data_IF_395761589318
#
_entry.id   IF_395761589318
#
_cell.length_a   1.000
_cell.length_b   1.000
_cell.length_c   1.000
_cell.angle_alpha   90.00
_cell.angle_beta   90.00
_cell.angle_gamma   90.00
#
_symmetry.space_group_name_H-M   'P 1'
#
loop_
_entity.id
_entity.type
_entity.pdbx_description
1 polymer ?
#
# COMPACT_ATOMS: atom_id res chain seq x y z
N UNK A 1 -12.90 17.06 -7.74
CA UNK A 1 -12.05 15.58 -7.52
C UNK A 1 -10.67 15.81 -7.91
N UNK A 2 -9.81 14.93 -6.99
CA UNK A 2 -8.35 14.55 -7.13
C UNK A 2 -8.15 13.29 -8.24
N UNK A 3 -7.27 14.06 -9.16
CA UNK A 3 -6.70 12.41 -9.93
C UNK A 3 -6.60 11.61 -9.35
N UNK A 4 -7.59 10.25 -9.40
CA UNK A 4 -7.11 9.23 -8.72
C UNK A 4 -6.20 8.54 -9.25
N UNK A 5 -5.39 8.57 -10.38
CA UNK A 5 -4.39 8.20 -11.14
C UNK A 5 -2.66 8.65 -10.32
N UNK A 6 -3.34 9.90 -9.93
CA UNK A 6 -2.01 10.86 -9.37
C UNK A 6 -2.27 10.66 -7.72
N UNK A 7 -3.77 10.43 -7.08
CA UNK A 7 -3.79 9.75 -5.85
C UNK A 7 -2.60 8.21 -5.53
N UNK A 8 -2.51 7.48 -6.17
CA UNK A 8 -1.99 6.58 -6.66
C UNK A 8 -0.66 6.24 -6.26
N UNK A 9 -0.26 7.19 -7.29
CA UNK A 9 1.41 7.73 -7.80
C UNK A 9 1.71 8.74 -6.15
N UNK A 10 0.84 9.50 -5.81
CA UNK A 10 1.34 9.88 -4.38
C UNK A 10 1.59 8.82 -3.22
N UNK A 11 0.70 8.10 -3.08
CA UNK A 11 0.48 7.01 -2.11
C UNK A 11 2.14 6.08 -2.31
N UNK A 12 1.82 5.70 -3.83
CA UNK A 12 3.51 4.97 -4.23
C UNK A 12 4.30 5.51 -3.67
N UNK A 13 4.53 7.22 -3.83
CA UNK A 13 5.72 7.85 -3.73
C UNK A 13 6.06 7.92 -2.33
N UNK A 14 4.93 7.95 -1.20
CA UNK A 14 5.02 7.79 0.12
C UNK A 14 5.47 6.67 0.73
N UNK A 15 4.84 5.20 0.30
CA UNK A 15 5.72 3.91 0.17
C UNK A 15 7.05 3.97 0.09
N UNK A 16 7.53 4.31 -1.25
CA UNK A 16 8.51 4.23 -1.34
C UNK A 16 9.88 5.06 -0.29
N UNK A 17 9.30 6.16 -0.08
CA UNK A 17 10.24 7.03 1.52
C UNK A 17 10.02 6.21 2.74
N UNK A 18 9.53 5.44 2.69
CA UNK A 18 9.23 4.09 4.25
C UNK A 18 10.95 3.94 4.32
N UNK A 19 11.82 4.09 5.08
CA UNK A 19 12.80 3.34 5.38
C UNK A 19 13.08 2.33 5.87
N UNK A 20 13.66 1.46 4.57
CA UNK A 20 14.29 -0.39 4.85
C UNK A 20 12.83 -1.14 3.97
N UNK A 21 11.79 -0.19 3.40
CA UNK A 21 11.23 -0.77 2.40
C UNK A 21 11.87 -1.51 1.48
N UNK A 22 11.59 -2.85 1.13
CA UNK A 22 12.41 -3.70 0.28
C UNK A 22 10.88 -3.27 -1.02
N UNK A 23 11.69 -3.41 -2.40
CA UNK A 23 10.96 -4.32 -3.04
C UNK A 23 10.31 -5.53 -3.43
N UNK A 24 11.15 -6.53 -2.68
CA UNK A 24 10.56 -7.55 -2.61
C UNK A 24 9.22 -7.62 -1.57
N UNK A 25 9.26 -7.25 -0.51
CA UNK A 25 8.21 -7.09 0.20
C UNK A 25 6.77 -6.07 -0.74
N UNK A 26 7.22 -4.84 -1.54
CA UNK A 26 5.67 -4.67 -2.22
C UNK A 26 5.52 -5.80 -2.81
N UNK A 27 6.54 -6.39 -3.54
CA UNK A 27 6.01 -7.84 -4.91
C UNK A 27 4.89 -8.66 -3.97
N UNK A 28 5.50 -9.24 -3.29
CA UNK A 28 4.96 -9.88 -2.23
C UNK A 28 3.55 -9.75 -1.87
N UNK A 29 3.35 -8.43 -1.30
CA UNK A 29 2.42 -7.81 -0.98
C UNK A 29 1.40 -7.75 -2.53
N UNK A 30 1.61 -7.17 -3.47
CA UNK A 30 0.79 -7.07 -4.54
C UNK A 30 0.40 -8.34 -5.04
N UNK A 31 1.48 -9.76 -5.42
CA UNK A 31 1.07 -11.00 -5.59
C UNK A 31 -0.47 -11.62 -4.64
N UNK A 32 -0.37 -11.17 -3.21
CA UNK A 32 -1.29 -11.53 -2.42
C UNK A 32 -2.70 -10.48 -2.70
N UNK A 33 -2.91 -9.57 -2.87
CA UNK A 33 -3.85 -8.54 -3.35
C UNK A 33 -4.69 -8.74 -4.81
N UNK A 34 -3.73 -9.19 -5.39
CA UNK A 34 -3.88 -10.18 -6.83
C UNK A 34 -4.89 -11.02 -6.38
N UNK A 35 -4.28 -12.47 -5.85
CA UNK A 35 -4.42 -13.37 -5.88
C UNK A 35 -5.97 -13.88 -4.83
N UNK A 36 -5.78 -13.24 -3.67
CA UNK A 36 -6.48 -13.35 -2.47
C UNK A 36 -7.30 -12.19 -1.89
N UNK A 37 -6.61 -11.04 -2.43
CA UNK A 37 -7.58 -10.32 -2.32
C UNK A 37 -7.63 -9.02 -0.91
N UNK A 38 -8.49 -7.66 -0.85
CA UNK A 38 -7.61 -6.81 0.07
C UNK A 38 -7.12 -7.41 1.41
N UNK A 39 -8.41 -7.79 1.81
CA UNK A 39 -8.46 -8.56 3.25
C UNK A 39 -7.05 -8.96 3.77
N UNK A 40 -6.53 -10.24 3.07
CA UNK A 40 -5.53 -11.22 2.57
C UNK A 40 -4.16 -10.82 2.83
N UNK A 41 -4.46 -9.51 1.61
CA UNK A 41 -3.07 -8.81 1.91
C UNK A 41 -2.98 -7.86 3.37
N UNK A 42 -4.18 -6.94 3.81
CA UNK A 42 -3.66 -6.50 5.57
C UNK A 42 -3.24 -7.49 6.45
N UNK A 43 -4.04 -8.65 5.99
CA UNK A 43 -3.31 -9.65 7.10
C UNK A 43 -2.26 -10.18 7.07
N UNK A 44 -1.56 -10.20 5.56
CA UNK A 44 -0.45 -10.71 5.52
C UNK A 44 0.84 -9.93 5.50
N UNK A 45 0.48 -8.34 5.71
CA UNK A 45 1.11 -7.05 5.93
C UNK A 45 1.42 -7.04 7.48
N UNK A 46 0.27 -7.41 8.68
CA UNK A 46 0.03 -7.87 9.98
C UNK A 46 1.27 -8.69 10.09
N UNK A 47 1.32 -10.17 9.82
CA UNK A 47 1.80 -11.05 10.09
C UNK A 47 3.03 -11.29 10.19
N UNK A 48 3.77 -10.01 9.14
CA UNK A 48 4.82 -9.61 8.58
C UNK A 48 5.04 -8.92 9.63
N UNK A 49 4.79 -7.99 10.25
CA UNK A 49 4.68 -7.21 11.22
C UNK A 49 4.92 -7.03 12.86
N UNK A 50 6.05 -7.59 13.56
CA UNK A 50 5.78 -8.55 14.97
C UNK A 50 6.28 -6.96 15.83
N UNK A 51 7.20 -5.78 14.84
CA UNK A 51 7.60 -4.86 16.06
C UNK A 51 7.34 -3.60 15.55
N UNK A 52 7.04 -2.49 16.60
CA UNK A 52 6.74 -0.86 15.67
C UNK A 52 7.95 -0.19 15.23
N UNK A 53 8.77 -1.19 14.53
CA UNK A 53 9.91 -0.14 13.57
C UNK A 53 9.59 -0.63 11.94
N UNK A 54 9.01 -1.75 11.70
CA UNK A 54 8.36 -2.67 10.43
C UNK A 54 7.77 -2.24 9.80
N UNK A 55 8.71 -1.98 8.26
CA UNK A 55 8.37 -1.51 7.05
C UNK A 55 6.74 -1.94 6.83
N UNK A 56 7.01 -3.21 6.68
CA UNK A 56 5.56 -4.00 6.20
C UNK A 56 4.20 -3.34 7.17
N UNK A 57 4.30 -2.76 8.65
CA UNK A 57 3.57 -2.19 9.32
C UNK A 57 3.06 -0.97 9.03
N UNK A 58 4.20 -0.03 8.62
CA UNK A 58 4.42 1.46 8.10
C UNK A 58 3.48 1.21 6.67
N UNK A 59 3.79 0.06 6.12
CA UNK A 59 3.34 0.27 5.11
C UNK A 59 1.95 -0.03 4.87
N UNK A 60 1.42 -1.19 5.62
CA UNK A 60 -0.36 -1.04 5.75
C UNK A 60 -1.23 0.38 6.29
N UNK A 61 -0.18 0.76 6.99
CA UNK A 61 -0.70 2.08 7.86
C UNK A 61 -0.93 2.99 6.64
N UNK A 62 -0.38 3.18 5.68
CA UNK A 62 0.02 3.99 4.46
C UNK A 62 -1.16 4.01 3.75
N UNK A 63 -1.27 2.38 3.41
CA UNK A 63 -2.51 1.80 2.64
C UNK A 63 -3.35 2.35 2.84
N UNK A 64 -4.03 2.16 4.22
CA UNK A 64 -5.33 1.93 4.81
C UNK A 64 -5.64 3.32 4.51
N UNK A 65 -4.34 4.34 5.11
CA UNK A 65 -5.03 5.99 5.10
C UNK A 65 -5.08 6.84 3.94
N UNK A 66 -4.63 5.67 2.70
CA UNK A 66 -5.18 5.88 0.95
C UNK A 66 -6.44 5.59 1.03
N UNK A 67 -6.71 4.33 1.19
CA UNK A 67 -8.02 4.04 1.22
C UNK A 67 -9.38 4.83 1.67
N UNK A 68 -9.00 5.05 2.97
CA UNK A 68 -9.95 6.22 3.94
C UNK A 68 -10.37 7.52 2.86
N UNK A 69 -9.54 7.91 2.38
CA UNK A 69 -8.94 8.75 1.84
C UNK A 69 -10.11 9.07 0.10
N UNK A 70 -9.75 7.88 0.06
CA UNK A 70 -10.38 7.49 -1.47
C UNK A 70 -11.91 7.16 -1.55
N UNK A 71 -12.38 6.13 -0.90
CA UNK A 71 -13.58 5.74 -0.22
C UNK A 71 -14.26 5.90 0.61
N UNK A 72 -15.33 6.84 0.73
CA UNK A 72 -16.29 6.95 1.77
C UNK A 72 -16.52 5.86 3.08
N UNK A 73 -16.78 6.22 3.92
CA UNK A 73 -17.39 5.10 4.90
C UNK A 73 -16.69 4.20 5.19
N UNK A 74 -15.07 3.79 4.81
CA UNK A 74 -14.41 2.81 5.42
C UNK A 74 -14.33 2.85 7.19
N UNK A 75 -15.10 3.89 7.49
CA UNK A 75 -14.83 3.35 9.37
C UNK A 75 -13.75 4.13 9.95
N UNK A 76 -14.24 5.12 11.15
CA UNK A 76 -12.93 5.18 11.94
C UNK A 76 -12.39 4.83 12.72
N UNK A 77 -12.07 3.11 12.53
CA UNK A 77 -11.73 2.01 13.63
C UNK A 77 -10.41 2.66 12.98
N UNK A 78 -9.65 2.13 14.38
CA UNK A 78 -7.81 2.43 14.44
C UNK A 78 -7.32 1.01 13.91
N UNK A 79 -7.89 -0.06 13.26
CA UNK A 79 -7.47 -0.99 12.76
C UNK A 79 -7.81 -1.03 11.44
N UNK A 80 -6.93 -1.30 10.04
CA UNK A 80 -7.77 -1.92 8.88
C UNK A 80 -8.63 -3.09 8.64
N UNK A 81 -7.71 -4.13 9.79
CA UNK A 81 -8.79 -5.25 9.35
C UNK A 81 -10.31 -5.35 9.66
N UNK A 82 -10.26 -4.84 10.57
CA UNK A 82 -12.06 -4.57 11.27
C UNK A 82 -12.70 -3.70 10.71
N UNK A 83 -12.12 -2.80 10.14
CA UNK A 83 -12.57 -1.80 9.07
C UNK A 83 -13.23 -2.48 7.82
N UNK A 84 -12.35 -3.53 7.17
CA UNK A 84 -12.19 -3.80 5.92
C UNK A 84 -13.93 -5.51 6.61
N UNK A 85 -13.53 -5.35 7.11
CA UNK A 85 -14.20 -7.20 7.85
C UNK A 85 -15.87 -6.36 7.86
N UNK A 86 -15.98 -4.91 8.58
CA UNK A 86 -17.16 -4.46 8.49
C UNK A 86 -17.64 -3.98 7.25
N UNK A 87 -16.97 -3.35 7.12
CA UNK A 87 -17.28 -1.89 5.57
C UNK A 87 -17.89 -2.76 4.23
N UNK A 88 -17.00 -3.50 3.86
CA UNK A 88 -16.69 -4.16 2.60
C UNK A 88 -17.54 -5.76 3.28
N UNK A 89 -18.53 -5.85 4.06
CA UNK A 89 -19.68 -7.04 3.60
C UNK A 89 -20.31 -6.48 3.23
N UNK A 90 -21.05 -5.34 2.63
CA UNK A 90 -22.52 -5.01 2.19
C UNK A 90 -21.98 -4.07 1.10
N UNK A 91 -20.67 -3.63 0.79
CA UNK A 91 -20.76 -3.23 -0.47
C UNK A 91 -19.51 -3.89 -1.11
N UNK A 92 -19.90 -4.83 -1.81
CA UNK A 92 -18.78 -5.49 -2.75
C UNK A 92 -17.88 -4.36 -3.79
N UNK A 93 -18.67 -3.59 -4.26
CA UNK A 93 -18.20 -2.59 -5.07
C UNK A 93 -17.00 -1.57 -4.69
N UNK A 94 -16.94 -1.25 -3.70
CA UNK A 94 -16.42 -0.64 -3.06
C UNK A 94 -14.69 -1.54 -2.72
N UNK A 95 -15.20 -2.63 -2.57
CA UNK A 95 -13.93 -3.75 -2.16
C UNK A 95 -13.50 -4.07 -3.78
N UNK A 96 -13.86 -4.08 -4.78
CA UNK A 96 -12.97 -3.56 -6.31
C UNK A 96 -12.45 -2.71 -6.14
N UNK A 97 -13.11 -1.72 -6.26
CA UNK A 97 -12.46 -0.14 -6.08
C UNK A 97 -11.23 0.08 -5.25
N UNK A 98 -11.46 -0.65 -4.25
CA UNK A 98 -10.22 -0.33 -2.80
C UNK A 98 -8.79 -1.30 -3.57
N UNK A 99 -9.29 -2.77 -4.22
CA UNK A 99 -8.29 -3.45 -4.40
C UNK A 99 -7.37 -2.55 -5.73
N UNK A 100 -8.79 -2.33 -6.80
CA UNK A 100 -7.93 -1.59 -8.03
C UNK A 100 -7.00 -0.75 -7.89
N UNK A 101 -7.16 0.55 -6.85
CA UNK A 101 -6.31 1.50 -6.14
C UNK A 101 -5.34 1.30 -5.64
N UNK A 102 -5.72 0.13 -5.30
CA UNK A 102 -4.12 -0.22 -4.25
C UNK A 102 -3.58 -0.71 -4.90
N UNK A 103 -3.89 -1.57 -6.08
CA UNK A 103 -2.98 -2.30 -7.12
C UNK A 103 -2.08 -1.54 -7.60
N UNK A 104 -2.60 -0.26 -8.03
CA UNK A 104 -2.20 1.14 -8.79
C UNK A 104 -0.79 1.41 -8.24
N UNK A 105 -1.38 1.69 -6.88
CA UNK A 105 -0.69 2.48 -6.25
C UNK A 105 0.46 1.90 -5.62
N UNK A 106 0.69 0.53 -5.23
CA UNK A 106 1.64 -0.78 -5.28
C UNK A 106 2.45 -0.87 -6.22
N UNK A 107 1.70 -0.57 -7.84
CA UNK A 107 2.76 -0.51 -9.09
C UNK A 107 4.22 0.60 -8.87
N UNK A 108 3.17 2.09 -8.38
CA UNK A 108 3.97 3.09 -8.60
C UNK A 108 5.24 3.09 -7.66
N UNK A 109 4.93 2.15 -6.56
CA UNK A 109 5.51 2.20 -5.44
C UNK A 109 6.53 1.32 -5.70
N UNK A 110 6.37 0.56 -6.21
CA UNK A 110 7.90 -0.44 -6.91
C UNK A 110 8.58 0.31 -8.18
N UNK A 111 7.68 1.41 -8.86
CA UNK A 111 8.65 2.06 -9.69
C UNK A 111 9.22 3.60 -8.57
N UNK A 112 9.13 4.11 -8.03
CA UNK A 112 9.62 4.91 -6.96
C UNK A 112 10.68 4.17 -6.59
N UNK A 113 10.76 3.12 -5.82
CA UNK A 113 11.86 2.44 -4.91
C UNK A 113 12.97 1.83 -6.43
N UNK A 114 12.37 1.56 -7.47
CA UNK A 114 13.51 1.34 -8.37
C UNK A 114 14.28 2.63 -8.56
N UNK A 115 13.56 3.80 -8.79
CA UNK A 115 14.38 4.92 -9.55
C UNK A 115 15.32 5.48 -8.58
N UNK A 116 14.86 5.23 -6.83
CA UNK A 116 15.76 5.73 -6.05
C UNK A 116 17.18 4.91 -5.78
N UNK A 117 16.76 3.51 -6.04
CA UNK A 117 17.95 2.69 -6.00
C UNK A 117 19.07 2.80 -7.48
N UNK A 118 18.41 3.35 -8.57
CA UNK A 118 19.14 3.81 -9.61
C UNK A 118 19.80 5.19 -9.16
N UNK A 119 19.29 6.32 -8.87
CA UNK A 119 20.00 7.38 -8.20
C UNK A 119 21.07 7.24 -7.96
N UNK A 120 21.10 6.02 -6.60
CA UNK A 120 21.95 5.97 -5.36
C UNK A 120 23.51 5.78 -6.29
N UNK A 121 22.68 4.54 -7.34
CA UNK A 121 24.01 3.68 -7.91
C UNK A 121 25.08 5.06 -8.80
N UNK A 122 24.09 5.62 -9.81
CA UNK A 122 24.53 7.06 -9.92
C UNK A 122 25.44 7.84 -9.28
N UNK A 123 25.07 8.18 -8.04
CA UNK A 123 25.63 9.41 -7.38
C UNK A 123 27.07 8.68 -6.76
N UNK A 124 27.22 7.42 -6.41
CA UNK A 124 28.76 6.57 -6.25
C UNK A 124 28.96 6.62 -6.98
N UNK A 125 28.51 6.31 -8.39
CA UNK A 125 29.81 5.96 -9.41
C UNK A 125 29.84 7.51 -10.58
N UNK A 126 29.80 8.68 -9.70
CA UNK A 126 30.29 9.95 -10.62
C UNK A 126 31.81 10.49 -9.57
N UNK A 127 32.51 11.10 -10.14
CA UNK A 127 33.91 11.01 -10.51
C UNK A 127 34.09 12.13 -9.25
#
# INVERSE_FOLDING_TARGET
MKNIDLACAECGNKLAEIEGLEASLVNETLAVLLEQGLYSMFLFLESRGSIRKDPAKKMGQNIFSFLKDQISDIGTEDNALNSIRKNFQNDPAKLFWGKDITEKALVYARYHIRAKVKDKKNELESP
#
